data_IF_227595358859
#
_entry.id   IF_227595358859
#
_cell.length_a   1.000
_cell.length_b   1.000
_cell.length_c   1.000
_cell.angle_alpha   90.00
_cell.angle_beta   90.00
_cell.angle_gamma   90.00
#
_symmetry.space_group_name_H-M   'P 1'
#
loop_
_entity.id
_entity.type
_entity.pdbx_description
1 polymer ?
#
# COMPACT_ATOMS: atom_id res chain seq x y z
N UNK A 1 -17.88 -1.41 14.63
CA UNK A 1 -17.85 -1.15 16.15
C UNK A 1 -16.15 -0.69 16.61
N UNK A 2 -15.32 -2.47 16.65
CA UNK A 2 -14.47 -2.46 17.15
C UNK A 2 -13.13 -1.62 17.19
N UNK A 3 -13.17 -1.31 15.19
CA UNK A 3 -12.55 -0.21 14.69
C UNK A 3 -12.48 1.25 15.01
N UNK A 4 -14.13 1.40 15.15
CA UNK A 4 -14.27 2.69 15.34
C UNK A 4 -14.22 2.98 17.22
N UNK A 5 -14.20 1.93 18.29
CA UNK A 5 -13.43 2.00 19.76
C UNK A 5 -12.00 2.06 19.54
N UNK A 6 -11.87 1.66 18.92
CA UNK A 6 -9.85 1.38 18.57
C UNK A 6 -9.32 2.96 17.88
N UNK A 7 -9.70 3.61 17.47
CA UNK A 7 -9.79 5.31 17.19
C UNK A 7 -10.02 6.18 17.89
N UNK A 8 -10.43 5.69 18.82
CA UNK A 8 -10.71 6.63 20.23
C UNK A 8 -9.89 7.08 20.83
N UNK A 9 -8.83 8.32 20.91
CA UNK A 9 -7.71 8.67 21.15
C UNK A 9 -7.09 8.09 22.53
N UNK A 10 -7.52 8.28 23.41
CA UNK A 10 -6.86 7.16 24.72
C UNK A 10 -7.47 5.83 24.51
N UNK A 11 -8.11 5.00 23.78
CA UNK A 11 -7.63 3.84 22.93
C UNK A 11 -6.52 3.43 22.46
N UNK A 12 -6.61 4.52 21.43
CA UNK A 12 -4.78 4.44 20.41
C UNK A 12 -4.13 4.83 21.10
N UNK A 13 -3.78 5.44 22.22
CA UNK A 13 -2.68 5.88 22.96
C UNK A 13 -2.44 4.50 24.01
N UNK A 14 -3.59 3.70 24.43
CA UNK A 14 -3.24 2.04 25.34
C UNK A 14 -3.41 1.41 24.56
N UNK A 15 -3.30 1.34 23.55
CA UNK A 15 -3.12 0.41 22.19
C UNK A 15 -1.46 0.29 21.88
N UNK A 16 -1.06 1.52 21.64
CA UNK A 16 0.27 2.03 21.24
C UNK A 16 1.26 1.31 22.57
N UNK A 17 0.93 1.42 24.03
CA UNK A 17 1.65 0.95 24.96
C UNK A 17 2.39 -0.68 24.69
N UNK A 18 1.66 -1.48 23.83
CA UNK A 18 1.85 -2.52 23.69
C UNK A 18 2.53 -3.00 22.57
N UNK A 19 3.31 -1.49 21.86
CA UNK A 19 4.27 -1.40 20.35
C UNK A 19 5.42 -1.66 20.98
N UNK A 20 6.32 -2.73 20.38
CA UNK A 20 7.13 -3.22 20.52
C UNK A 20 8.52 -3.10 18.99
N UNK A 21 9.51 -2.00 20.18
CA UNK A 21 11.03 -2.27 18.71
C UNK A 21 11.72 -2.98 19.00
N UNK A 22 12.23 -3.49 17.63
CA UNK A 22 13.62 -4.56 17.72
C UNK A 22 14.53 -4.15 16.50
N UNK A 23 15.55 -3.88 17.18
CA UNK A 23 16.79 -3.79 16.09
C UNK A 23 17.55 -4.96 15.74
N UNK A 24 17.50 -4.98 14.01
CA UNK A 24 17.38 -6.03 13.09
C UNK A 24 18.90 -6.50 13.43
N UNK A 25 19.48 -7.75 14.06
CA UNK A 25 20.99 -8.09 14.40
C UNK A 25 21.56 -8.43 13.14
N UNK A 26 22.77 -8.00 13.10
CA UNK A 26 23.68 -7.28 12.05
C UNK A 26 23.11 -6.86 11.22
N UNK A 27 22.57 -5.38 10.86
CA UNK A 27 22.06 -4.52 10.02
C UNK A 27 22.22 -3.28 10.25
N UNK A 28 23.21 -3.03 10.42
CA UNK A 28 23.61 -1.33 10.68
C UNK A 28 23.96 -0.68 9.35
N UNK A 29 22.96 -0.42 8.65
CA UNK A 29 22.57 0.61 7.55
C UNK A 29 22.82 1.80 7.35
N UNK A 30 24.04 2.26 7.30
CA UNK A 30 24.03 4.28 7.39
C UNK A 30 23.45 4.86 6.41
N UNK A 31 23.22 6.16 6.28
CA UNK A 31 23.27 7.36 5.42
C UNK A 31 24.37 7.56 4.57
N UNK A 32 24.56 8.47 3.56
CA UNK A 32 26.02 8.60 3.44
C UNK A 32 26.18 10.07 4.33
N UNK A 33 25.64 10.81 5.08
CA UNK A 33 25.90 11.54 6.21
C UNK A 33 26.19 10.49 7.31
N UNK A 34 26.01 9.47 7.36
CA UNK A 34 26.42 8.43 8.94
C UNK A 34 25.37 8.36 9.89
N UNK A 35 24.24 8.66 9.28
CA UNK A 35 23.06 8.49 10.41
C UNK A 35 22.30 7.11 10.23
N UNK A 36 22.14 6.62 11.05
CA UNK A 36 21.38 5.22 10.94
C UNK A 36 19.93 5.22 10.29
N UNK A 37 19.86 4.59 8.87
CA UNK A 37 18.42 4.24 8.33
C UNK A 37 17.20 3.92 9.19
N UNK A 38 16.64 4.36 8.94
CA UNK A 38 15.00 4.31 9.72
C UNK A 38 14.76 2.67 10.30
N UNK A 39 14.90 2.16 8.75
CA UNK A 39 14.75 0.84 8.18
C UNK A 39 15.64 -0.15 9.08
N UNK A 40 16.66 -0.19 10.32
CA UNK A 40 17.46 -0.59 10.78
C UNK A 40 16.49 -1.40 12.25
N UNK A 41 15.33 -0.28 12.12
CA UNK A 41 14.59 -0.41 13.43
C UNK A 41 13.08 -1.34 12.70
N UNK A 42 12.67 -2.47 13.39
CA UNK A 42 11.33 -2.54 13.20
C UNK A 42 10.40 -2.51 14.35
N UNK A 43 9.45 -2.02 14.01
CA UNK A 43 8.41 -1.49 15.13
C UNK A 43 7.39 -2.43 14.94
N UNK A 44 7.18 -3.08 16.11
CA UNK A 44 5.72 -4.12 16.12
C UNK A 44 4.28 -3.90 17.25
N UNK A 45 3.55 -3.15 16.55
CA UNK A 45 2.04 -2.52 17.19
C UNK A 45 1.68 -3.33 17.14
N UNK A 46 1.93 -4.85 18.19
CA UNK A 46 1.60 -6.31 18.36
C UNK A 46 -0.40 -5.73 18.14
N UNK A 47 -0.73 -4.89 19.34
CA UNK A 47 -2.11 -4.93 19.58
C UNK A 47 -2.79 -3.91 18.55
N UNK A 48 -2.57 -3.20 17.89
CA UNK A 48 -2.82 -1.87 17.62
C UNK A 48 -2.70 -2.33 15.68
N UNK A 49 -2.35 -3.15 15.67
CA UNK A 49 -2.32 -3.15 14.00
C UNK A 49 -3.49 -3.79 13.42
N UNK A 50 -4.30 -3.56 12.42
CA UNK A 50 -5.24 -3.67 11.94
C UNK A 50 -5.91 -5.23 11.44
N UNK A 51 -4.66 -6.13 11.76
CA UNK A 51 -4.90 -7.36 11.44
C UNK A 51 -5.50 -8.23 12.80
N UNK A 52 -4.65 -7.78 13.75
CA UNK A 52 -4.88 -8.12 15.29
C UNK A 52 -6.54 -7.37 15.58
N UNK A 53 -7.14 -6.62 15.20
CA UNK A 53 -8.43 -6.53 15.48
C UNK A 53 -9.25 -6.74 14.38
N UNK A 54 -9.11 -7.10 13.28
CA UNK A 54 -10.15 -7.80 12.48
C UNK A 54 -9.84 -9.40 13.15
N UNK A 55 -8.78 -9.47 14.08
CA UNK A 55 -8.53 -11.26 14.59
C UNK A 55 -9.34 -11.32 15.82
N UNK A 56 -9.39 -10.25 16.54
CA UNK A 56 -10.29 -9.79 17.93
C UNK A 56 -11.84 -10.20 17.23
N UNK A 57 -12.24 -8.94 16.61
CA UNK A 57 -12.97 -8.93 15.97
C UNK A 57 -14.25 -10.50 15.37
N UNK A 58 -13.37 -11.31 14.79
CA UNK A 58 -13.49 -12.35 14.51
C UNK A 58 -14.03 -13.24 15.53
N UNK A 59 -13.20 -13.42 16.59
CA UNK A 59 -13.08 -14.19 18.18
C UNK A 59 -14.46 -13.86 18.53
N UNK A 60 -14.58 -12.75 18.90
CA UNK A 60 -15.91 -12.14 19.67
C UNK A 60 -17.07 -12.23 18.58
N UNK A 61 -16.74 -12.33 17.18
CA UNK A 61 -17.98 -12.62 16.63
C UNK A 61 -18.45 -13.85 16.74
N UNK A 62 -18.05 -14.89 16.72
CA UNK A 62 -17.85 -16.37 16.90
C UNK A 62 -18.24 -16.84 18.29
N UNK A 63 -18.20 -16.19 19.22
CA UNK A 63 -18.18 -16.33 20.47
C UNK A 63 -19.96 -15.95 20.69
N UNK A 64 -20.18 -14.54 20.19
CA UNK A 64 -21.56 -14.02 20.07
C UNK A 64 -22.84 -15.19 19.24
N UNK A 65 -22.11 -15.80 18.60
CA UNK A 65 -23.00 -16.30 17.29
C UNK A 65 -23.16 -18.48 18.18
N UNK A 66 -22.29 -18.43 19.04
CA UNK A 66 -22.11 -19.48 19.56
C UNK A 66 -21.82 -21.23 18.30
N UNK A 67 -20.20 -20.15 17.72
CA UNK A 67 -19.75 -21.17 16.93
C UNK A 67 -18.76 -22.25 17.52
N UNK A 68 -18.64 -23.03 17.15
CA UNK A 68 -17.60 -24.51 17.97
C UNK A 68 -16.50 -24.04 17.33
N UNK A 69 -15.52 -23.46 18.65
CA UNK A 69 -14.32 -23.72 18.66
C UNK A 69 -13.38 -24.48 17.33
N UNK A 70 -13.70 -25.57 16.92
CA UNK A 70 -13.00 -26.43 16.14
C UNK A 70 -13.47 -26.02 14.66
N UNK A 71 -15.05 -25.13 14.48
CA UNK A 71 -15.64 -24.88 13.17
C UNK A 71 -14.39 -23.35 12.66
N UNK A 72 -14.65 -22.83 13.83
CA UNK A 72 -13.93 -21.43 13.41
C UNK A 72 -12.21 -22.02 13.28
N UNK A 73 -11.55 -22.46 13.89
CA UNK A 73 -10.39 -22.85 13.95
C UNK A 73 -9.57 -23.25 12.30
N UNK A 74 -11.00 -24.35 11.70
CA UNK A 74 -10.56 -25.46 10.85
C UNK A 74 -11.05 -24.44 9.05
N UNK A 75 -11.83 -23.35 9.72
CA UNK A 75 -12.30 -22.35 8.35
C UNK A 75 -11.38 -21.59 8.31
N UNK A 76 -11.16 -20.89 9.09
CA UNK A 76 -9.65 -19.69 9.76
C UNK A 76 -7.90 -20.61 9.08
N UNK A 77 -8.08 -22.16 9.11
CA UNK A 77 -6.79 -22.95 8.56
C UNK A 77 -7.19 -22.94 6.87
N UNK A 78 -8.36 -23.29 6.69
CA UNK A 78 -8.55 -23.39 5.12
C UNK A 78 -8.50 -21.78 4.57
N UNK A 79 -9.08 -20.78 5.18
CA UNK A 79 -8.94 -19.58 4.42
C UNK A 79 -7.17 -19.40 4.00
N UNK A 80 -6.68 -19.22 5.19
CA UNK A 80 -5.25 -19.07 5.28
C UNK A 80 -4.41 -20.03 4.41
N UNK A 81 -4.93 -21.09 3.87
CA UNK A 81 -4.57 -22.27 2.86
C UNK A 81 -4.99 -21.78 1.46
N UNK A 82 -5.97 -21.17 1.33
CA UNK A 82 -6.86 -20.74 0.20
C UNK A 82 -6.29 -18.85 -0.20
N UNK A 83 -5.79 -18.71 0.69
CA UNK A 83 -5.28 -16.72 0.38
C UNK A 83 -3.09 -17.33 0.46
N UNK A 84 -2.39 -18.68 0.65
CA UNK A 84 -1.20 -18.91 0.61
C UNK A 84 -0.91 -18.46 -0.32
N UNK A 85 -0.95 -17.98 -1.70
CA UNK A 85 -0.11 -17.46 -2.61
C UNK A 85 -0.10 -15.56 -2.53
N UNK A 86 -1.21 -15.03 -2.45
CA UNK A 86 -1.75 -13.79 -2.12
C UNK A 86 -0.88 -13.58 -0.62
N UNK A 87 -0.54 -14.39 0.25
CA UNK A 87 0.26 -14.20 1.27
C UNK A 87 1.63 -14.28 0.90
N UNK A 88 1.58 -15.05 0.04
CA UNK A 88 3.39 -15.16 -0.35
C UNK A 88 3.98 -14.06 -1.20
N UNK A 89 2.87 -13.46 -2.12
CA UNK A 89 3.19 -12.15 -2.74
C UNK A 89 3.28 -11.18 -2.53
N UNK A 90 2.24 -10.49 -1.57
CA UNK A 90 2.29 -9.56 -0.26
C UNK A 90 3.30 -9.43 0.28
N UNK A 91 4.46 -10.96 0.69
CA UNK A 91 5.41 -10.74 1.95
C UNK A 91 6.60 -10.62 0.93
N UNK A 92 6.44 -11.31 -0.04
CA UNK A 92 7.77 -11.29 -1.32
C UNK A 92 7.60 -9.62 -1.56
N UNK A 93 6.75 -8.98 -2.14
CA UNK A 93 7.03 -7.13 -2.52
C UNK A 93 7.38 -6.34 -1.37
N UNK A 94 6.57 -6.96 -0.61
CA UNK A 94 7.37 -5.84 1.16
C UNK A 94 8.43 -6.10 0.98
N UNK A 95 8.81 -7.73 1.36
CA UNK A 95 10.25 -7.63 1.65
C UNK A 95 11.60 -6.94 0.35
N UNK A 96 10.86 -7.29 -1.14
CA UNK A 96 12.26 -6.45 -2.00
C UNK A 96 11.79 -4.85 -1.51
N UNK A 97 10.61 -4.33 -1.48
CA UNK A 97 10.45 -2.86 -1.05
C UNK A 97 11.28 -2.91 0.43
N UNK A 98 11.44 -3.39 1.35
CA UNK A 98 13.06 -3.43 2.34
C UNK A 98 14.17 -3.29 1.48
N UNK A 99 14.82 -4.30 0.64
CA UNK A 99 15.73 -4.40 0.42
C UNK A 99 16.20 -2.89 -0.48
N UNK A 100 15.37 -2.72 -1.61
CA UNK A 100 15.29 -1.60 -2.53
C UNK A 100 15.55 -0.28 -1.53
N UNK A 101 14.75 0.23 -0.04
CA UNK A 101 14.88 1.10 0.55
C UNK A 101 16.25 0.94 1.25
N UNK A 102 16.72 0.11 2.19
CA UNK A 102 17.55 -0.04 2.67
C UNK A 102 19.35 -0.17 1.91
N UNK A 103 18.83 -0.61 0.37
CA UNK A 103 20.40 -0.66 -0.28
C UNK A 103 20.54 0.63 -1.38
N UNK A 104 19.57 1.39 -1.10
CA UNK A 104 19.65 2.83 -1.62
C UNK A 104 19.08 2.58 -3.03
N UNK A 105 18.61 1.90 -3.77
CA UNK A 105 18.10 1.56 -5.06
C UNK A 105 16.86 2.25 -5.30
N UNK A 106 15.94 2.55 -4.46
CA UNK A 106 14.79 3.26 -4.13
C UNK A 106 15.21 4.89 -4.54
N UNK A 107 16.13 5.21 -3.87
CA UNK A 107 16.93 6.80 -4.12
C UNK A 107 17.40 6.94 -5.42
N UNK A 108 18.31 6.28 -5.67
CA UNK A 108 19.48 6.11 -7.12
C UNK A 108 17.90 5.94 -8.52
N UNK A 109 16.89 5.37 -8.35
CA UNK A 109 15.96 5.26 -9.16
C UNK A 109 14.59 6.65 -8.92
N UNK A 110 14.95 7.23 -7.70
CA UNK A 110 14.02 8.42 -7.96
C UNK A 110 15.05 9.49 -8.50
N UNK A 111 16.50 9.67 -8.29
CA UNK A 111 17.03 10.58 -8.85
C UNK A 111 16.76 10.45 -10.62
N UNK A 112 17.36 9.30 -10.53
CA UNK A 112 16.51 9.35 -12.33
C UNK A 112 15.38 9.58 -12.67
N UNK A 113 14.68 9.32 -12.03
CA UNK A 113 13.20 9.76 -12.56
C UNK A 113 12.67 11.01 -11.93
N UNK A 114 13.79 12.14 -11.57
CA UNK A 114 13.88 13.41 -11.45
C UNK A 114 14.45 14.08 -12.09
N UNK A 115 15.12 13.40 -13.48
CA UNK A 115 15.28 14.27 -14.51
C UNK A 115 14.13 14.61 -15.46
N UNK A 116 13.02 13.71 -15.02
CA UNK A 116 11.80 14.37 -15.73
C UNK A 116 11.13 15.41 -15.66
N UNK A 117 11.66 16.60 -14.62
CA UNK A 117 11.46 17.66 -13.53
C UNK A 117 10.13 17.69 -13.96
N UNK A 118 9.41 18.76 -13.94
CA UNK A 118 8.13 18.86 -14.03
C UNK A 118 7.21 17.93 -14.54
N UNK A 119 7.33 17.38 -15.26
CA UNK A 119 6.40 15.72 -16.05
C UNK A 119 6.76 14.99 -15.51
N UNK A 120 7.18 15.06 -13.99
CA UNK A 120 6.92 13.59 -12.77
C UNK A 120 5.52 14.07 -11.95
N UNK A 121 4.91 14.65 -11.95
CA UNK A 121 3.69 15.12 -11.69
C UNK A 121 3.08 14.62 -12.38
N UNK A 122 2.83 14.36 -13.32
CA UNK A 122 2.11 13.14 -14.61
C UNK A 122 2.53 11.87 -14.38
N UNK A 123 3.77 11.57 -13.97
CA UNK A 123 4.30 10.28 -14.35
C UNK A 123 3.78 9.85 -12.94
N UNK A 124 4.05 10.31 -11.81
CA UNK A 124 3.90 9.82 -10.36
C UNK A 124 2.41 8.81 -10.57
N UNK A 125 1.22 9.54 -10.61
CA UNK A 125 -0.16 8.23 -10.54
C UNK A 125 0.50 7.20 -11.77
N UNK A 126 1.09 7.18 -12.66
CA UNK A 126 0.98 6.63 -13.45
C UNK A 126 2.23 5.22 -12.76
N UNK A 127 3.21 5.89 -11.92
CA UNK A 127 3.97 4.78 -11.40
C UNK A 127 2.75 4.02 -10.33
N UNK A 128 2.02 4.73 -9.62
CA UNK A 128 1.17 4.13 -8.87
C UNK A 128 0.19 3.02 -9.35
N UNK A 129 -0.59 3.40 -10.04
CA UNK A 129 -1.75 2.49 -11.30
C UNK A 129 -0.51 1.28 -11.57
N UNK A 130 0.39 1.41 -12.13
CA UNK A 130 0.95 0.20 -12.60
C UNK A 130 1.32 -0.47 -11.14
N UNK A 131 1.77 -0.02 -10.49
CA UNK A 131 2.27 -0.45 -9.01
C UNK A 131 0.93 -1.90 -7.87
N UNK A 132 -0.22 -0.79 -8.59
CA UNK A 132 -0.88 -1.81 -8.06
C UNK A 132 -1.82 -2.72 -8.79
N UNK A 133 -2.11 -2.19 -10.11
CA UNK A 133 -1.90 -3.10 -11.02
C UNK A 133 -1.68 -4.52 -11.22
N UNK A 134 -0.14 -4.48 -10.96
CA UNK A 134 0.67 -5.99 -11.34
C UNK A 134 0.11 -6.21 -9.37
N UNK A 135 0.44 -5.57 -8.39
CA UNK A 135 0.75 -6.13 -7.18
C UNK A 135 -1.01 -6.66 -6.55
N UNK A 136 -1.78 -6.17 -6.98
CA UNK A 136 -3.14 -5.53 -6.38
C UNK A 136 -3.20 -5.40 -5.00
N UNK A 137 -2.24 -4.96 -4.29
CA UNK A 137 -2.41 -4.41 -3.41
C UNK A 137 -1.73 -2.69 -3.20
N UNK A 138 -2.60 -1.60 -3.02
CA UNK A 138 -2.01 0.16 -2.55
C UNK A 138 -0.66 -0.15 -1.61
N UNK A 139 -0.78 -0.65 -0.71
CA UNK A 139 0.13 -0.79 0.43
C UNK A 139 1.58 -1.52 0.47
N UNK A 140 1.45 -2.12 -1.06
CA UNK A 140 2.35 -3.50 -1.78
C UNK A 140 3.26 -2.12 -1.99
N UNK A 141 2.30 -1.52 -3.09
CA UNK A 141 2.70 -0.50 -3.74
C UNK A 141 3.39 0.67 -3.74
N UNK A 142 2.86 1.41 -2.33
CA UNK A 142 3.63 2.44 -1.68
C UNK A 142 4.33 2.11 -0.91
N UNK A 143 4.40 0.91 -0.34
CA UNK A 143 5.82 0.65 0.06
C UNK A 143 6.90 0.50 -1.08
N UNK A 144 6.70 0.42 -1.85
CA UNK A 144 7.82 -0.17 -3.17
C UNK A 144 8.43 1.33 -3.50
N UNK A 145 7.37 2.06 -3.91
CA UNK A 145 7.73 3.54 -4.50
C UNK A 145 7.30 4.95 -3.71
N UNK A 146 7.28 4.96 -2.49
CA UNK A 146 6.97 5.71 -1.57
C UNK A 146 8.00 6.85 -1.46
N UNK A 147 9.36 6.00 -1.05
CA UNK A 147 10.32 6.71 -0.62
C UNK A 147 10.83 7.22 -2.18
N UNK A 148 11.03 6.23 -3.32
CA UNK A 148 11.06 6.93 -4.67
C UNK A 148 10.54 8.23 -4.82
N UNK A 149 8.96 8.21 -4.90
CA UNK A 149 8.51 9.51 -5.16
C UNK A 149 8.93 11.04 -4.09
N UNK A 150 8.93 10.47 -3.17
CA UNK A 150 9.34 11.34 -2.44
C UNK A 150 10.86 12.08 -2.24
N UNK A 151 11.98 11.02 -3.17
CA UNK A 151 13.24 11.10 -3.49
C UNK A 151 13.01 12.30 -4.71
N UNK A 152 12.34 11.94 -5.76
CA UNK A 152 12.05 12.47 -7.13
C UNK A 152 11.50 13.78 -6.61
N UNK A 153 10.88 14.05 -6.02
CA UNK A 153 10.22 14.92 -5.72
C UNK A 153 10.66 16.00 -4.79
N UNK A 154 11.77 15.79 -4.14
CA UNK A 154 12.83 16.92 -3.51
C UNK A 154 13.45 17.48 -4.82
N UNK A 155 14.16 16.60 -5.49
CA UNK A 155 15.18 16.49 -6.12
C UNK A 155 14.47 17.38 -7.67
N UNK A 156 13.04 17.68 -7.94
CA UNK A 156 12.44 18.06 -9.01
C UNK A 156 11.64 19.14 -8.28
N UNK A 157 11.89 19.69 -7.13
CA UNK A 157 11.43 20.86 -6.20
C UNK A 157 9.74 20.51 -6.29
N UNK A 158 8.95 19.38 -6.18
CA UNK A 158 7.96 19.18 -6.36
C UNK A 158 7.83 18.94 -5.16
N UNK A 159 5.93 18.90 -4.41
CA UNK A 159 6.28 18.60 -3.10
C UNK A 159 6.26 17.36 -2.95
N UNK A 160 6.85 16.26 -1.94
CA UNK A 160 6.58 14.93 -1.63
C UNK A 160 5.22 14.79 -1.09
N UNK A 161 4.65 15.38 -0.65
CA UNK A 161 3.31 14.93 -0.12
C UNK A 161 2.44 14.70 -1.16
N UNK A 162 2.61 15.75 -2.31
CA UNK A 162 1.63 15.37 -3.28
C UNK A 162 2.58 13.98 -4.18
N UNK A 163 2.92 13.73 -4.45
CA UNK A 163 3.51 12.87 -5.12
C UNK A 163 3.42 11.82 -4.59
N UNK A 164 3.83 11.45 -3.29
CA UNK A 164 3.64 10.10 -2.43
C UNK A 164 1.54 10.00 -2.21
N UNK A 165 0.74 11.34 -2.20
CA UNK A 165 -0.82 11.23 -1.97
C UNK A 165 -0.45 10.33 -4.17
N UNK A 166 -0.53 11.01 -4.88
CA UNK A 166 -0.62 11.01 -6.42
C UNK A 166 0.16 9.20 -6.94
N UNK A 167 0.80 8.89 -5.71
CA UNK A 167 1.20 7.18 -5.87
C UNK A 167 -0.01 6.62 -5.39
N UNK A 168 -0.65 7.03 -4.18
CA UNK A 168 -1.90 6.02 -3.85
C UNK A 168 -2.99 6.23 -4.41
N UNK A 169 -3.21 7.22 -5.03
CA UNK A 169 -4.20 7.84 -5.63
C UNK A 169 -4.58 7.43 -7.11
N UNK A 170 -3.43 7.00 -7.93
CA UNK A 170 -3.24 6.17 -9.59
C UNK A 170 -3.23 4.99 -8.99
N UNK A 171 -2.34 4.46 -7.72
CA UNK A 171 -2.83 2.80 -7.25
C UNK A 171 -4.41 2.41 -7.02
N UNK A 172 -5.01 3.35 -6.64
CA UNK A 172 -6.55 2.79 -6.64
C UNK A 172 -7.27 2.90 -8.35
N UNK A 173 -6.95 3.30 -8.96
CA UNK A 173 -7.28 2.85 -10.48
C UNK A 173 -6.58 1.99 -10.75
N UNK A 174 -5.61 1.72 -10.67
CA UNK A 174 -4.73 0.36 -10.89
C UNK A 174 -5.07 -1.00 -10.64
N UNK A 175 -5.94 -0.59 -8.78
CA UNK A 175 -6.55 -1.74 -8.61
C UNK A 175 -7.91 -2.22 -9.58
N UNK A 176 -8.81 -1.91 -10.23
CA UNK A 176 -9.86 -2.16 -11.06
C UNK A 176 -9.60 -2.79 -12.15
N UNK A 177 -8.27 -2.75 -12.43
CA UNK A 177 -7.47 -4.14 -13.19
C UNK A 177 -6.79 -4.97 -12.93
N UNK A 178 -6.65 -4.91 -11.50
CA UNK A 178 -5.53 -5.84 -10.80
C UNK A 178 -5.91 -7.19 -11.12
N UNK A 179 -5.53 -8.71 -11.30
CA UNK A 179 -5.54 -10.16 -11.29
C UNK A 179 -6.90 -10.41 -10.28
N UNK A 180 -6.10 -9.69 -8.53
CA UNK A 180 -6.79 -10.24 -7.83
C UNK A 180 -8.03 -9.65 -7.35
N UNK A 181 -8.22 -8.37 -8.31
CA UNK A 181 -9.94 -7.62 -8.07
C UNK A 181 -10.72 -8.51 -8.94
N UNK A 182 -10.13 -8.49 -10.48
CA UNK A 182 -11.22 -9.12 -10.90
C UNK A 182 -11.44 -10.52 -11.12
N UNK A 183 -10.63 -11.47 -10.39
CA UNK A 183 -10.91 -12.69 -10.10
C UNK A 183 -12.05 -12.40 -8.74
N UNK A 184 -12.29 -11.66 -7.64
CA UNK A 184 -12.87 -11.92 -6.86
C UNK A 184 -14.39 -10.83 -7.42
N UNK A 185 -14.27 -10.10 -8.36
CA UNK A 185 -15.28 -9.39 -8.83
C UNK A 185 -16.33 -10.59 -10.08
N UNK A 186 -15.33 -11.10 -10.82
CA UNK A 186 -16.01 -12.66 -11.30
C UNK A 186 -17.08 -13.21 -10.44
N UNK A 187 -15.71 -13.67 -9.64
CA UNK A 187 -16.77 -14.68 -9.03
C UNK A 187 -18.05 -13.94 -8.18
N UNK A 188 -18.05 -12.90 -7.63
CA UNK A 188 -19.42 -11.92 -7.34
C UNK A 188 -20.55 -12.16 -8.26
N UNK A 189 -20.14 -11.47 -9.86
CA UNK A 189 -21.32 -11.65 -10.72
C UNK A 189 -21.29 -13.21 -10.84
N UNK A 190 -20.84 -14.05 -10.55
CA UNK A 190 -21.18 -15.55 -11.56
C UNK A 190 -20.67 -15.66 -12.62
N UNK A 191 -19.20 -14.49 -13.08
CA UNK A 191 -18.44 -14.77 -14.13
C UNK A 191 -17.25 -15.27 -14.09
N UNK A 192 -17.35 -16.68 -13.41
CA UNK A 192 -15.65 -17.15 -12.73
C UNK A 192 -14.97 -17.43 -13.78
N UNK A 193 -14.00 -17.56 -14.42
CA UNK A 193 -12.65 -17.71 -15.56
C UNK A 193 -13.16 -17.21 -16.82
N UNK A 194 -13.74 -15.72 -16.30
CA UNK A 194 -14.15 -14.57 -17.56
C UNK A 194 -13.39 -13.55 -17.01
N UNK A 195 -12.06 -13.30 -16.33
CA UNK A 195 -11.45 -12.15 -16.22
C UNK A 195 -10.96 -11.57 -17.23
N UNK A 196 -10.42 -12.02 -18.42
CA UNK A 196 -10.14 -11.08 -19.39
C UNK A 196 -11.30 -10.26 -20.15
N UNK A 197 -12.27 -10.83 -20.00
CA UNK A 197 -13.59 -10.17 -21.19
C UNK A 197 -14.22 -9.13 -19.88
N UNK A 198 -13.70 -9.30 -18.48
CA UNK A 198 -14.06 -7.79 -17.69
C UNK A 198 -12.73 -6.95 -17.85
N UNK A 199 -11.77 -7.59 -17.74
CA UNK A 199 -10.72 -6.82 -18.21
C UNK A 199 -10.71 -5.68 -19.26
N UNK A 200 -11.08 -6.24 -20.47
CA UNK A 200 -11.13 -5.56 -21.34
C UNK A 200 -12.34 -4.51 -21.72
N UNK A 201 -12.89 -4.90 -20.60
CA UNK A 201 -14.69 -3.46 -20.43
C UNK A 201 -13.97 -2.69 -19.33
N UNK A 202 -13.19 -2.91 -18.23
CA UNK A 202 -12.39 -1.80 -17.41
C UNK A 202 -11.86 -0.61 -17.55
N UNK A 203 -10.29 -1.74 -18.39
CA UNK A 203 -9.32 -1.13 -18.79
C UNK A 203 -9.46 0.42 -19.58
N UNK A 204 -10.28 0.16 -20.55
CA UNK A 204 -10.46 1.94 -20.97
C UNK A 204 -10.88 2.94 -19.67
N UNK A 205 -12.29 2.49 -18.86
CA UNK A 205 -12.01 3.45 -17.90
C UNK A 205 -11.33 3.46 -16.71
N UNK A 206 -10.40 2.25 -16.20
CA UNK A 206 -9.25 2.45 -16.10
C UNK A 206 -8.12 3.75 -15.97
N UNK A 207 -8.03 3.85 -17.59
CA UNK A 207 -6.65 4.92 -18.17
C UNK A 207 -7.69 5.98 -18.38
N UNK A 208 -8.88 6.30 -18.78
CA UNK A 208 -9.59 7.40 -18.84
C UNK A 208 -9.60 8.06 -17.51
N UNK A 209 -9.81 7.75 -16.11
CA UNK A 209 -9.73 8.14 -14.88
C UNK A 209 -8.31 8.60 -14.41
N UNK A 210 -7.29 7.23 -14.76
CA UNK A 210 -5.81 7.50 -14.46
C UNK A 210 -5.80 8.91 -15.32
N UNK A 211 -6.06 9.39 -16.61
CA UNK A 211 -5.83 10.46 -17.39
C UNK A 211 -6.07 11.38 -16.45
N UNK A 212 -7.04 11.96 -15.78
CA UNK A 212 -7.85 12.99 -15.04
C UNK A 212 -7.41 12.59 -13.61
N UNK A 213 -6.97 11.76 -13.57
CA UNK A 213 -6.23 11.83 -12.24
C UNK A 213 -4.68 12.74 -12.31
N UNK A 214 -3.91 12.18 -13.79
CA UNK A 214 -2.93 12.53 -13.63
C UNK A 214 -2.92 14.21 -13.87
N UNK A 215 -3.76 14.87 -14.78
CA UNK A 215 -4.02 16.19 -14.88
C UNK A 215 -4.41 16.73 -13.75
N UNK A 216 -5.04 16.53 -12.88
CA UNK A 216 -5.47 17.00 -11.44
C UNK A 216 -4.00 16.85 -10.65
N UNK A 217 -3.28 15.96 -10.63
CA UNK A 217 -2.16 16.42 -9.80
C UNK A 217 -1.02 17.32 -10.74
N UNK A 218 -0.98 17.50 -11.72
CA UNK A 218 -0.33 18.61 -12.99
C UNK A 218 -1.04 19.74 -12.71
N UNK A 219 -2.14 19.73 -12.25
CA UNK A 219 -2.64 21.42 -11.61
C UNK A 219 -2.46 21.56 -10.38
N UNK A 220 -2.37 20.46 -9.47
CA UNK A 220 -1.84 20.95 -7.96
C UNK A 220 -0.68 21.28 -8.39
N UNK A 221 0.76 20.40 -9.08
CA UNK A 221 1.61 20.77 -8.92
C UNK A 221 2.11 22.35 -9.62
N UNK A 222 1.10 23.01 -10.17
CA UNK A 222 0.60 24.28 -10.83
C UNK A 222 -0.01 25.49 -9.65
N UNK A 223 0.23 26.68 -9.59
CA UNK A 223 -0.68 27.63 -8.93
C UNK A 223 -1.89 27.63 -9.22
N UNK A 224 -2.69 26.65 -10.63
CA UNK A 224 -3.80 26.59 -10.70
C UNK A 224 -4.28 25.86 -9.78
N UNK A 225 -3.96 25.04 -8.89
CA UNK A 225 -4.83 24.09 -8.09
C UNK A 225 -3.56 23.96 -6.61
N UNK A 226 -2.64 24.79 -6.49
CA UNK A 226 -1.46 24.50 -5.65
C UNK A 226 -2.19 24.74 -4.26
N UNK A 227 -3.04 26.18 -4.16
CA UNK A 227 -4.37 25.99 -3.18
C UNK A 227 -4.98 25.05 -2.38
N UNK A 228 -4.57 23.70 -2.89
CA UNK A 228 -5.81 22.81 -2.63
C UNK A 228 -4.27 21.86 -1.57
N UNK A 229 -3.09 22.40 -2.31
CA UNK A 229 -1.76 21.77 -1.17
C UNK A 229 -1.70 21.90 0.10
N UNK A 230 -1.40 21.20 1.20
CA UNK A 230 -1.52 21.49 2.59
C UNK A 230 -0.67 22.65 2.95
#
# INVERSE_FOLDING_TARGET
>A
MIFSVAQIPAVKDWLAQATQTYDWPFLDVVNPDGDPVGGNVFTWPVVATGGTLVLFAGILTALVLGVHARVAVREWAATVHELRFAILTVTSVLALAYVMNLSGQAATIGHFVAAAGAGLAFLSPVLGWFGVAVSGSDTSANALFGALQVTAARESGLSPELLAAANSSGGVLGKMISPQNLTIACAAVGLAGREGDLLRKVLPWSLGLLLVMCLIVVGQSSPVLGWMLP
#
